data_IF_503581455204
#
_entry.id   IF_503581455204
#
_cell.length_a   1.000
_cell.length_b   1.000
_cell.length_c   1.000
_cell.angle_alpha   90.00
_cell.angle_beta   90.00
_cell.angle_gamma   90.00
#
_symmetry.space_group_name_H-M   'P 1'
#
loop_
_entity.id
_entity.type
_entity.pdbx_description
1 polymer ?
#
# COMPACT_ATOMS: atom_id res chain seq x y z
N UNK A 1 35.42 -1.69 -13.43
CA UNK A 1 35.48 -1.21 -12.14
C UNK A 1 34.29 -0.25 -12.65
N UNK A 2 33.20 -0.04 -11.81
CA UNK A 2 31.90 0.66 -12.13
C UNK A 2 32.27 1.75 -12.11
N UNK A 3 31.87 2.36 -12.78
CA UNK A 3 31.69 4.12 -12.77
C UNK A 3 30.49 4.58 -12.35
N UNK A 4 31.00 6.04 -11.92
CA UNK A 4 29.48 6.53 -10.28
C UNK A 4 28.34 6.24 -11.22
N UNK A 5 28.36 6.56 -12.81
CA UNK A 5 26.89 6.55 -13.34
C UNK A 5 26.61 5.39 -13.63
N UNK A 6 27.14 4.51 -13.61
CA UNK A 6 26.31 3.03 -13.70
C UNK A 6 26.49 2.82 -12.24
N UNK A 7 26.59 2.99 -11.14
CA UNK A 7 25.97 3.23 -9.80
C UNK A 7 24.71 3.66 -9.85
N UNK A 8 24.93 5.09 -9.70
CA UNK A 8 23.43 6.03 -10.31
C UNK A 8 22.45 5.53 -10.55
N UNK A 9 22.42 4.78 -12.10
CA UNK A 9 21.69 4.42 -12.87
C UNK A 9 20.84 2.83 -12.24
N UNK A 10 22.25 2.00 -12.05
CA UNK A 10 21.52 1.00 -10.84
C UNK A 10 20.55 1.42 -9.43
N UNK A 11 21.03 2.40 -8.81
CA UNK A 11 20.30 2.82 -7.38
C UNK A 11 18.94 3.24 -8.38
N UNK A 12 18.69 3.96 -9.66
CA UNK A 12 17.86 4.56 -9.95
C UNK A 12 16.87 3.40 -10.04
N UNK A 13 17.25 2.27 -10.41
CA UNK A 13 16.54 1.10 -10.91
C UNK A 13 15.70 0.51 -9.79
N UNK A 14 17.16 0.32 -8.43
CA UNK A 14 16.24 -0.47 -7.43
C UNK A 14 15.31 0.46 -6.72
N UNK A 15 15.38 1.86 -6.96
CA UNK A 15 14.38 2.62 -6.33
C UNK A 15 13.02 2.53 -6.77
N UNK A 16 13.10 2.49 -7.99
CA UNK A 16 11.88 2.27 -9.22
C UNK A 16 11.20 0.66 -8.61
N UNK A 17 11.68 0.22 -8.77
CA UNK A 17 11.43 -1.66 -8.20
C UNK A 17 11.40 -1.65 -6.93
N UNK A 18 11.82 -0.94 -5.98
CA UNK A 18 11.53 -0.64 -4.59
C UNK A 18 9.89 -0.07 -4.29
N UNK A 19 9.89 0.99 -5.17
CA UNK A 19 8.39 1.60 -5.26
C UNK A 19 7.43 1.13 -5.97
N UNK A 20 7.82 0.60 -6.67
CA UNK A 20 6.56 -0.74 -7.82
C UNK A 20 6.00 -1.37 -6.41
N UNK A 21 6.86 -1.97 -5.76
CA UNK A 21 6.89 -3.12 -4.91
C UNK A 21 5.89 -2.40 -3.47
N UNK A 22 6.30 -1.90 -3.31
CA UNK A 22 5.33 -0.58 -2.24
C UNK A 22 4.18 -0.35 -2.66
N UNK A 23 3.89 -0.04 -4.09
CA UNK A 23 2.33 0.20 -4.33
C UNK A 23 1.81 -0.90 -4.23
N UNK A 24 2.33 -2.04 -4.89
CA UNK A 24 1.80 -3.41 -4.94
C UNK A 24 1.17 -3.59 -3.49
N UNK A 25 2.31 -3.40 -2.07
CA UNK A 25 2.17 -4.24 -0.95
C UNK A 25 1.30 -2.92 -0.31
N UNK A 26 0.92 -1.77 -0.69
CA UNK A 26 0.14 -0.87 -0.43
C UNK A 26 -1.59 -1.64 -0.46
N UNK A 27 -1.49 -1.73 -2.28
CA UNK A 27 -2.96 -2.17 -2.77
C UNK A 27 -3.50 -3.25 -1.59
N UNK A 28 -2.06 -4.48 -1.60
CA UNK A 28 -2.53 -5.63 -1.09
C UNK A 28 -2.95 -5.55 0.52
N UNK A 29 -2.17 -4.65 1.20
CA UNK A 29 -2.81 -4.45 2.73
C UNK A 29 -4.57 -3.94 2.16
N UNK A 30 -5.02 -2.83 1.50
CA UNK A 30 -5.91 -1.98 1.31
C UNK A 30 -7.29 -3.20 1.10
N UNK A 31 -7.42 -4.20 0.11
CA UNK A 31 -7.63 -5.18 0.20
C UNK A 31 -7.68 -5.87 1.17
N UNK A 32 -6.84 -6.21 1.88
CA UNK A 32 -7.15 -7.20 2.80
C UNK A 32 -7.73 -6.47 3.99
N UNK A 33 -8.03 -5.22 3.99
CA UNK A 33 -8.51 -4.46 4.83
C UNK A 33 -9.88 -4.22 4.99
N UNK A 34 -10.56 -4.40 3.89
CA UNK A 34 -11.93 -4.32 3.09
C UNK A 34 -12.39 -5.54 3.35
N UNK A 35 -11.76 -7.08 2.99
CA UNK A 35 -11.88 -8.33 3.50
C UNK A 35 -12.19 -8.07 5.21
N UNK A 36 -11.28 -7.66 5.55
CA UNK A 36 -11.33 -7.88 7.19
C UNK A 36 -12.81 -6.86 7.58
N UNK A 37 -13.54 -5.86 6.75
CA UNK A 37 -14.60 -5.34 7.19
C UNK A 37 -15.52 -5.91 7.10
N UNK A 38 -15.52 -6.97 5.79
CA UNK A 38 -16.91 -8.19 5.65
C UNK A 38 -16.56 -8.77 5.96
N UNK A 39 -16.10 -9.28 6.89
CA UNK A 39 -15.63 -10.53 8.21
C UNK A 39 -16.07 -10.19 9.05
N UNK A 40 -15.38 -9.08 9.74
CA UNK A 40 -16.06 -8.57 10.74
C UNK A 40 -16.87 -7.69 11.35
N UNK A 41 -17.47 -6.92 10.04
CA UNK A 41 -18.60 -6.18 10.05
C UNK A 41 -19.09 -4.92 9.85
N UNK A 42 -17.40 -3.72 10.09
CA UNK A 42 -17.48 -2.88 10.09
C UNK A 42 -15.57 -2.11 9.78
N UNK A 43 -15.35 -1.13 9.28
CA UNK A 43 -14.03 -0.79 9.56
C UNK A 43 -13.50 -0.34 10.70
N UNK A 44 -14.66 0.01 12.13
CA UNK A 44 -14.44 0.10 13.18
C UNK A 44 -13.55 -1.01 13.98
N UNK A 45 -14.23 -2.44 13.39
CA UNK A 45 -13.85 -3.69 14.05
C UNK A 45 -12.42 -3.96 13.68
N UNK A 46 -12.13 -3.72 12.32
CA UNK A 46 -11.10 -4.33 11.70
C UNK A 46 -10.22 -3.00 12.73
N UNK A 47 -10.12 -2.30 12.76
CA UNK A 47 -9.16 -1.17 13.65
C UNK A 47 -8.99 -1.76 14.85
N UNK A 48 -10.20 -1.81 15.52
CA UNK A 48 -10.09 -2.69 17.39
C UNK A 48 -8.71 -3.72 16.92
N UNK A 49 -9.43 -4.80 16.18
CA UNK A 49 -8.04 -5.94 15.64
C UNK A 49 -6.81 -5.85 15.62
N UNK A 50 -6.91 -4.81 14.73
CA UNK A 50 -5.37 -4.64 14.03
C UNK A 50 -4.86 -3.82 15.25
N UNK A 51 -5.20 -3.16 16.31
CA UNK A 51 -5.20 -2.20 17.23
C UNK A 51 -4.63 -0.87 16.91
N UNK A 52 -5.46 -0.19 15.72
CA UNK A 52 -5.02 1.00 14.79
C UNK A 52 -6.15 1.89 15.16
N UNK A 53 -6.03 2.98 14.22
CA UNK A 53 -7.12 4.02 14.34
C UNK A 53 -7.63 3.46 13.25
N UNK A 54 -9.19 4.00 13.41
CA UNK A 54 -10.39 3.56 12.05
C UNK A 54 -9.93 4.75 10.99
N UNK A 55 -9.03 5.61 11.42
CA UNK A 55 -8.77 6.84 9.87
C UNK A 55 -7.73 6.13 9.55
N UNK A 56 -6.84 5.24 10.15
CA UNK A 56 -5.89 4.86 9.22
C UNK A 56 -6.68 3.89 8.14
N UNK A 57 -7.47 2.69 8.97
CA UNK A 57 -7.88 2.10 7.73
C UNK A 57 -8.82 2.30 6.68
N UNK A 58 -9.72 3.53 6.89
CA UNK A 58 -10.62 4.35 6.21
C UNK A 58 -9.51 5.04 4.71
N UNK A 59 -8.36 5.58 5.71
CA UNK A 59 -7.41 6.06 4.43
C UNK A 59 -6.45 5.34 3.36
N UNK A 60 -6.89 3.98 4.40
CA UNK A 60 -6.10 2.53 3.29
C UNK A 60 -7.03 2.89 1.88
N UNK A 61 -7.74 2.16 2.76
CA UNK A 61 -9.08 2.16 1.73
C UNK A 61 -9.77 2.58 0.45
N UNK A 62 -9.57 4.28 0.99
CA UNK A 62 -9.37 5.28 0.03
C UNK A 62 -8.74 5.16 -0.70
N UNK A 63 -7.55 5.05 -0.43
CA UNK A 63 -6.45 5.16 -1.66
C UNK A 63 -6.33 4.37 -3.13
N UNK A 64 -6.94 2.89 -2.04
CA UNK A 64 -7.23 2.26 -3.57
C UNK A 64 -8.35 2.24 -4.09
N UNK A 65 -9.39 3.20 -3.79
CA UNK A 65 -10.72 3.16 -4.47
C UNK A 65 -10.32 4.04 -5.38
N UNK A 66 -9.43 5.40 -4.89
CA UNK A 66 -9.12 6.39 -5.94
C UNK A 66 -8.17 6.45 -6.72
N UNK A 67 -7.49 5.13 -6.79
CA UNK A 67 -6.32 4.44 -8.09
C UNK A 67 -7.08 3.53 -8.71
N UNK A 68 -8.09 3.15 -8.23
CA UNK A 68 -9.14 2.09 -9.62
C UNK A 68 -10.10 3.08 -10.22
N UNK A 69 -10.22 4.15 -9.80
CA UNK A 69 -11.05 5.57 -10.53
C UNK A 69 -10.20 6.07 -11.05
N UNK A 70 -8.73 6.28 -11.38
CA UNK A 70 -7.63 6.53 -12.43
C UNK A 70 -8.27 5.80 -13.77
N UNK A 71 -8.44 6.57 -15.35
CA UNK A 71 -8.08 5.98 -16.33
C UNK A 71 -6.39 5.53 -16.72
#
# INVERSE_FOLDING_TARGET
MTTWKERHDEAVRQQDAAWQAYLEATADRARALLDGAEVLGSQAAVARELGVSRAVVNRAIKALEKNQQQP
#
